data_IF_806187881033
#
_entry.id   IF_806187881033
#
_cell.length_a   1.000
_cell.length_b   1.000
_cell.length_c   1.000
_cell.angle_alpha   90.00
_cell.angle_beta   90.00
_cell.angle_gamma   90.00
#
_symmetry.space_group_name_H-M   'P 1'
#
loop_
_entity.id
_entity.type
_entity.pdbx_description
1 polymer ?
#
# COMPACT_ATOMS: atom_id res chain seq x y z
N UNK A 1 -9.79 25.15 -2.56
CA UNK A 1 -8.98 23.24 -2.46
C UNK A 1 -9.83 22.62 -3.49
N UNK A 2 -10.94 22.62 -3.20
CA UNK A 2 -12.51 21.98 -4.78
C UNK A 2 -11.91 22.74 -6.42
N UNK A 3 -11.56 24.27 -6.18
CA UNK A 3 -11.43 24.91 -7.26
C UNK A 3 -10.07 24.73 -8.05
N UNK A 4 -9.52 24.68 -7.18
CA UNK A 4 -7.82 23.80 -8.20
C UNK A 4 -7.79 22.55 -8.40
N UNK A 5 -8.44 21.96 -7.50
CA UNK A 5 -8.55 20.41 -8.03
C UNK A 5 -9.54 20.72 -9.49
N UNK A 6 -10.62 21.78 -9.79
CA UNK A 6 -11.30 21.62 -10.81
C UNK A 6 -10.38 22.46 -11.77
N UNK A 7 -9.60 23.23 -11.43
CA UNK A 7 -8.73 23.70 -12.43
C UNK A 7 -7.80 22.68 -13.43
N UNK A 8 -7.15 22.04 -12.37
CA UNK A 8 -6.60 21.28 -12.50
C UNK A 8 -6.85 19.94 -13.74
N UNK A 9 -7.99 19.35 -13.24
CA UNK A 9 -9.37 18.37 -14.19
C UNK A 9 -9.05 18.98 -15.59
N UNK A 10 -9.56 20.50 -15.45
CA UNK A 10 -9.67 21.29 -17.17
C UNK A 10 -8.64 21.39 -17.36
N UNK A 11 -7.26 21.20 -16.96
CA UNK A 11 -5.88 21.34 -17.69
C UNK A 11 -5.72 19.94 -18.26
N UNK A 12 -5.96 18.94 -17.64
CA UNK A 12 -5.74 17.80 -17.83
C UNK A 12 -6.44 17.30 -19.40
N UNK A 13 -7.88 17.54 -19.11
CA UNK A 13 -8.90 17.15 -20.12
C UNK A 13 -8.13 17.99 -21.71
N UNK A 14 -7.98 19.69 -21.38
CA UNK A 14 -7.29 19.78 -22.57
C UNK A 14 -6.57 19.30 -23.32
N UNK A 15 -5.36 18.93 -22.19
CA UNK A 15 -4.38 18.00 -22.84
C UNK A 15 -4.70 16.79 -23.36
N UNK A 16 -6.04 16.64 -23.79
CA UNK A 16 -6.04 14.82 -23.91
C UNK A 16 -6.26 14.05 -22.64
N UNK A 17 -5.81 14.48 -21.65
CA UNK A 17 -5.41 13.16 -20.42
C UNK A 17 -6.67 12.79 -19.89
N UNK A 18 -6.44 11.47 -19.89
CA UNK A 18 -7.48 10.84 -19.20
C UNK A 18 -7.31 11.02 -17.13
N UNK A 19 -6.21 11.37 -17.25
CA UNK A 19 -5.66 11.36 -15.47
C UNK A 19 -6.78 12.17 -14.90
N UNK A 20 -7.01 12.10 -13.36
CA UNK A 20 -7.62 12.78 -12.78
C UNK A 20 -7.10 13.37 -11.37
N UNK A 21 -7.13 14.70 -10.68
CA UNK A 21 -6.95 14.64 -9.27
C UNK A 21 -8.22 14.54 -8.53
N UNK A 22 -8.09 14.07 -7.18
CA UNK A 22 -9.14 14.38 -6.60
C UNK A 22 -8.85 14.61 -4.67
N UNK A 23 -9.84 14.82 -4.01
CA UNK A 23 -9.56 15.48 -2.94
C UNK A 23 -10.59 14.16 -1.98
N UNK A 24 -9.20 13.58 -1.41
CA UNK A 24 -9.47 12.29 -0.62
C UNK A 24 -10.63 12.61 0.42
N UNK A 25 -11.72 11.65 0.62
CA UNK A 25 -12.10 11.42 1.74
C UNK A 25 -12.28 9.81 2.07
N UNK A 26 -12.55 9.66 3.58
CA UNK A 26 -12.46 8.35 3.80
C UNK A 26 -14.03 7.75 3.50
N UNK A 27 -13.63 6.08 3.73
CA UNK A 27 -15.11 5.51 3.01
C UNK A 27 -15.06 5.08 5.07
N UNK A 28 -16.33 4.65 4.87
CA UNK A 28 -17.08 4.70 6.50
C UNK A 28 -18.48 3.31 6.05
N UNK A 29 -18.74 2.63 7.48
CA UNK A 29 -19.80 1.44 7.29
C UNK A 29 -21.01 2.36 6.86
N UNK A 30 -21.13 3.70 6.77
CA UNK A 30 -22.25 4.46 6.23
C UNK A 30 -22.74 4.16 4.88
N UNK A 31 -21.19 4.08 3.99
CA UNK A 31 -20.92 3.72 2.68
C UNK A 31 -21.04 1.92 2.56
N UNK A 32 -21.43 1.26 3.70
CA UNK A 32 -21.63 -0.04 2.96
C UNK A 32 -22.48 -0.48 2.20
N UNK A 33 -22.45 -1.42 0.49
CA UNK A 33 -23.66 -1.59 0.16
C UNK A 33 -24.27 -2.73 0.35
N UNK A 34 -25.88 -2.84 0.21
CA UNK A 34 -26.64 -3.61 0.60
C UNK A 34 -26.27 -5.05 0.47
N UNK A 35 -26.84 -5.88 1.43
CA UNK A 35 -26.52 -7.43 1.34
C UNK A 35 -26.36 -8.26 0.52
N UNK A 36 -26.78 -7.87 -0.92
CA UNK A 36 -27.02 -9.13 -1.75
C UNK A 36 -25.33 -8.43 -2.52
N UNK A 37 -24.71 -7.31 -2.46
CA UNK A 37 -23.61 -6.76 -3.12
C UNK A 37 -22.12 -7.68 -2.11
N UNK A 38 -21.47 -8.21 -3.04
CA UNK A 38 -20.44 -9.02 -2.74
C UNK A 38 -19.31 -8.50 -1.52
N UNK A 39 -19.01 -7.11 -1.31
CA UNK A 39 -18.37 -6.17 -1.00
C UNK A 39 -19.11 -5.60 0.68
N UNK A 40 -20.48 -5.95 0.68
CA UNK A 40 -21.34 -6.21 2.13
C UNK A 40 -20.17 -6.32 3.22
N UNK A 41 -20.51 -5.44 4.19
CA UNK A 41 -18.99 -5.87 5.60
C UNK A 41 -17.74 -6.37 5.09
N UNK A 42 -16.99 -5.45 4.01
CA UNK A 42 -15.99 -5.95 3.49
C UNK A 42 -15.48 -4.46 3.07
N UNK A 43 -16.43 -3.25 3.42
CA UNK A 43 -15.56 -2.15 2.65
C UNK A 43 -14.64 -1.37 2.78
N UNK A 44 -14.36 -2.19 4.13
CA UNK A 44 -13.16 -1.35 4.66
C UNK A 44 -11.89 -2.41 4.70
N UNK A 45 -12.27 -3.58 4.41
CA UNK A 45 -10.98 -4.22 4.50
C UNK A 45 -10.98 -5.05 2.70
N UNK A 46 -10.91 -4.14 1.55
CA UNK A 46 -11.19 -4.35 0.19
C UNK A 46 -10.36 -2.97 -0.26
N UNK A 47 -10.13 -3.24 -1.80
CA UNK A 47 -9.30 -2.08 -2.61
C UNK A 47 -10.42 -1.00 -3.14
N UNK A 48 -11.68 -1.71 -2.84
CA UNK A 48 -12.55 -0.95 -3.56
C UNK A 48 -13.26 0.28 -3.03
N UNK A 49 -12.95 1.74 -4.06
CA UNK A 49 -13.52 3.22 -3.80
C UNK A 49 -14.17 4.14 -4.52
N UNK A 50 -14.75 4.96 -4.36
CA UNK A 50 -16.31 5.47 -4.14
C UNK A 50 -15.39 6.84 -5.18
N UNK A 51 -15.92 6.54 -6.72
CA UNK A 51 -15.34 7.65 -7.98
C UNK A 51 -16.67 8.32 -8.18
N UNK A 52 -16.27 9.86 -8.75
CA UNK A 52 -16.98 10.66 -9.18
C UNK A 52 -17.88 10.02 -10.60
N UNK A 53 -19.40 10.14 -10.49
CA UNK A 53 -20.16 10.11 -11.27
C UNK A 53 -19.09 10.30 -13.29
N UNK A 54 -18.74 11.43 -13.32
CA UNK A 54 -18.30 11.48 -14.59
C UNK A 54 -16.90 10.87 -14.52
N UNK A 55 -16.51 9.94 -14.29
CA UNK A 55 -15.61 9.18 -14.58
C UNK A 55 -16.38 7.86 -15.32
N UNK A 56 -17.75 7.16 -15.12
CA UNK A 56 -18.63 5.92 -15.80
C UNK A 56 -18.13 6.77 -17.16
N UNK A 57 -18.94 7.84 -17.76
CA UNK A 57 -19.05 8.25 -19.06
C UNK A 57 -17.72 8.12 -19.92
N UNK A 58 -16.80 8.52 -18.86
CA UNK A 58 -15.00 8.41 -19.41
C UNK A 58 -14.64 7.08 -19.84
N UNK A 59 -14.85 6.26 -18.88
CA UNK A 59 -14.62 4.63 -18.97
C UNK A 59 -15.12 3.72 -20.23
N UNK A 60 -16.67 4.79 -20.46
CA UNK A 60 -17.38 4.01 -21.51
C UNK A 60 -17.21 4.31 -22.64
N UNK A 61 -16.96 5.77 -22.72
CA UNK A 61 -16.47 6.32 -23.89
C UNK A 61 -14.82 5.49 -24.49
N UNK A 62 -13.74 5.51 -23.65
CA UNK A 62 -12.58 5.05 -23.95
C UNK A 62 -12.82 3.60 -24.46
N UNK A 63 -14.49 2.68 -24.49
CA UNK A 63 -13.81 1.46 -24.58
C UNK A 63 -12.60 0.52 -24.03
N UNK A 64 -12.95 1.41 -22.07
CA UNK A 64 -11.97 0.14 -21.30
C UNK A 64 -12.73 -0.84 -20.73
N UNK A 65 -12.60 -2.18 -21.05
CA UNK A 65 -13.20 -3.29 -20.07
C UNK A 65 -12.81 -3.54 -18.57
N UNK A 66 -13.62 -4.02 -18.54
CA UNK A 66 -13.25 -4.29 -16.86
C UNK A 66 -12.77 -5.67 -16.42
N UNK A 67 -12.11 -5.66 -15.45
CA UNK A 67 -12.24 -5.19 -14.47
C UNK A 67 -11.38 -3.39 -14.25
N UNK A 68 -11.82 -1.90 -13.69
CA UNK A 68 -11.76 -1.16 -13.79
C UNK A 68 -10.52 -0.76 -12.95
N UNK A 69 -9.51 -0.85 -12.81
CA UNK A 69 -8.28 -0.50 -11.70
C UNK A 69 -7.90 0.72 -11.80
N UNK A 70 -7.57 1.43 -11.13
CA UNK A 70 -6.72 3.00 -10.64
C UNK A 70 -5.80 3.18 -9.81
N UNK A 71 -4.49 3.10 -10.18
CA UNK A 71 -3.23 3.92 -9.94
C UNK A 71 -3.63 4.93 -8.50
N UNK A 72 -3.47 5.20 -7.31
CA UNK A 72 -3.54 6.44 -6.91
C UNK A 72 -1.91 6.81 -6.49
N UNK A 73 -1.57 7.79 -6.30
CA UNK A 73 -0.18 8.88 -6.15
C UNK A 73 -0.86 9.72 -5.56
N UNK A 74 -0.23 10.13 -4.25
CA UNK A 74 -0.21 10.90 -3.18
C UNK A 74 0.22 12.08 -4.11
N UNK A 75 -0.26 13.36 -4.17
CA UNK A 75 0.20 14.63 -4.91
C UNK A 75 0.77 15.84 -3.77
N UNK A 76 -0.23 16.06 -2.94
CA UNK A 76 -0.02 16.78 -1.96
C UNK A 76 -0.61 16.95 -0.91
N UNK A 77 -0.17 17.55 0.14
CA UNK A 77 -1.11 17.64 1.63
C UNK A 77 -1.45 18.84 2.44
N UNK A 78 -2.43 18.94 3.19
CA UNK A 78 -3.02 19.75 3.39
C UNK A 78 -1.41 21.04 4.20
N UNK A 79 -0.70 20.40 4.92
CA UNK A 79 0.40 21.11 5.29
C UNK A 79 1.56 21.71 4.58
N UNK A 80 1.49 21.36 3.28
CA UNK A 80 2.78 21.59 2.74
C UNK A 80 2.32 22.96 1.57
N UNK A 81 1.78 23.71 2.56
CA UNK A 81 1.03 25.09 1.37
C UNK A 81 2.15 25.96 0.51
N UNK A 82 3.26 25.38 0.63
CA UNK A 82 4.48 25.98 0.20
C UNK A 82 4.75 25.68 -1.48
N UNK A 83 3.95 24.12 -1.26
CA UNK A 83 4.54 23.15 -2.78
C UNK A 83 3.74 23.33 -3.73
N UNK A 84 2.22 24.10 -3.41
CA UNK A 84 1.51 24.92 -4.32
C UNK A 84 2.05 25.67 -5.98
N UNK A 85 3.27 26.17 -5.63
CA UNK A 85 3.83 27.15 -6.85
C UNK A 85 4.57 26.86 -7.79
N UNK A 86 5.24 25.34 -7.12
CA UNK A 86 6.63 25.31 -7.94
C UNK A 86 6.48 23.72 -8.84
N UNK A 87 5.62 22.79 -8.83
CA UNK A 87 5.81 21.44 -9.27
C UNK A 87 4.49 21.12 -9.80
N UNK A 88 4.21 20.85 -11.21
CA UNK A 88 2.76 20.31 -11.63
C UNK A 88 2.94 17.98 -11.45
N UNK A 89 2.02 17.95 -11.30
CA UNK A 89 1.61 16.96 -10.71
C UNK A 89 2.47 16.17 -11.66
N UNK A 90 3.69 15.46 -11.41
CA UNK A 90 4.50 14.38 -12.05
C UNK A 90 3.88 13.29 -12.80
N UNK A 91 2.79 13.47 -13.01
CA UNK A 91 2.05 12.25 -14.05
C UNK A 91 2.85 13.09 -15.39
N UNK A 92 2.19 14.08 -15.91
CA UNK A 92 2.54 14.59 -16.88
C UNK A 92 3.95 14.93 -17.44
N UNK A 93 4.45 13.72 -16.61
CA UNK A 93 6.57 13.99 -16.69
C UNK A 93 6.47 12.92 -18.19
N UNK A 94 6.02 11.92 -18.11
CA UNK A 94 6.51 10.80 -18.78
C UNK A 94 6.33 10.43 -20.08
N UNK A 95 5.60 11.76 -21.24
CA UNK A 95 5.49 11.85 -22.16
C UNK A 95 5.60 13.11 -22.56
N UNK A 96 6.67 14.00 -22.64
CA UNK A 96 7.09 14.84 -23.72
C UNK A 96 8.14 14.70 -24.56
N UNK A 97 8.30 14.25 -25.88
CA UNK A 97 9.20 14.11 -27.06
C UNK A 97 9.83 15.86 -26.70
N UNK A 98 10.55 15.99 -26.36
CA UNK A 98 11.17 17.72 -26.18
C UNK A 98 12.24 17.21 -27.40
N UNK A 99 11.80 17.96 -28.32
CA UNK A 99 12.90 17.94 -29.61
C UNK A 99 12.00 19.49 -30.49
N UNK A 100 12.63 20.92 -30.20
CA UNK A 100 12.66 21.72 -30.92
C UNK A 100 14.51 22.82 -30.82
N UNK A 101 15.10 22.53 -31.92
CA UNK A 101 16.46 22.67 -31.66
C UNK A 101 17.18 24.28 -31.27
N UNK A 102 17.98 24.55 -30.44
CA UNK A 102 18.34 25.77 -30.09
C UNK A 102 18.48 26.04 -28.81
N UNK A 103 19.43 26.04 -27.78
CA UNK A 103 21.00 26.20 -28.12
C UNK A 103 21.21 27.00 -26.85
N UNK A 104 21.71 26.30 -26.10
CA UNK A 104 23.10 26.60 -24.98
C UNK A 104 22.93 25.65 -24.49
N UNK A 105 24.90 25.34 -24.11
CA UNK A 105 25.03 24.58 -23.31
C UNK A 105 25.29 25.17 -21.88
N UNK A 106 24.47 24.32 -20.74
CA UNK A 106 25.51 24.34 -19.18
C UNK A 106 24.63 23.39 -18.32
N UNK A 107 25.35 22.44 -17.92
CA UNK A 107 25.00 21.56 -16.67
C UNK A 107 23.69 20.44 -17.09
N UNK A 108 24.13 19.25 -18.00
CA UNK A 108 23.91 18.38 -17.95
C UNK A 108 24.90 17.38 -16.36
N UNK A 109 24.04 17.66 -15.27
CA UNK A 109 24.62 16.84 -14.08
C UNK A 109 23.33 15.74 -14.36
N UNK A 110 23.87 14.31 -15.16
CA UNK A 110 23.43 13.23 -14.91
C UNK A 110 23.06 12.76 -13.67
N UNK A 111 21.88 12.71 -13.12
CA UNK A 111 21.03 11.90 -12.43
C UNK A 111 21.05 9.92 -12.72
N UNK A 112 22.15 9.57 -13.33
CA UNK A 112 22.99 8.30 -13.18
C UNK A 112 23.38 8.17 -11.65
N UNK A 113 22.33 7.86 -11.10
CA UNK A 113 22.86 7.86 -9.66
C UNK A 113 22.06 7.65 -8.78
N UNK A 114 21.54 6.42 -8.45
CA UNK A 114 20.87 5.84 -7.26
C UNK A 114 19.49 4.49 -7.39
N UNK A 115 20.60 3.59 -7.97
CA UNK A 115 20.09 1.97 -7.61
C UNK A 115 20.59 1.88 -6.15
N UNK A 116 20.51 2.45 -5.16
CA UNK A 116 20.71 1.88 -4.27
C UNK A 116 19.36 2.15 -3.04
N UNK A 117 19.04 0.62 -3.07
CA UNK A 117 17.71 0.32 -2.48
C UNK A 117 17.50 1.22 -1.13
N UNK A 118 17.04 1.91 -1.15
CA UNK A 118 16.17 2.89 0.03
C UNK A 118 14.98 1.84 -0.05
N UNK A 119 14.94 0.73 1.09
CA UNK A 119 13.47 0.08 1.13
C UNK A 119 12.45 0.88 1.90
N UNK A 120 11.81 1.26 0.58
CA UNK A 120 10.66 1.96 1.22
C UNK A 120 9.70 1.10 1.57
N UNK A 121 9.61 1.65 3.08
CA UNK A 121 8.60 0.78 3.85
C UNK A 121 7.14 0.88 3.33
N UNK A 122 7.30 1.94 2.56
CA UNK A 122 5.22 2.13 2.06
C UNK A 122 5.66 2.61 0.38
N UNK A 123 4.96 1.94 -0.05
CA UNK A 123 4.01 2.09 -1.60
C UNK A 123 4.14 3.28 -2.21
N UNK A 124 4.81 3.21 -3.23
CA UNK A 124 4.70 5.01 -4.24
C UNK A 124 3.47 5.45 -4.49
N UNK A 125 2.63 4.31 -5.23
CA UNK A 125 0.89 4.08 -5.70
C UNK A 125 0.90 2.84 -5.30
N UNK A 126 -0.54 3.16 -4.90
CA UNK A 126 -1.59 1.97 -4.49
C UNK A 126 -2.64 1.84 -5.61
N UNK A 127 -3.10 0.68 -5.89
CA UNK A 127 -4.15 0.55 -7.20
C UNK A 127 -4.96 -0.39 -6.13
N UNK A 128 -6.34 0.38 -6.54
CA UNK A 128 -7.66 0.75 -6.33
C UNK A 128 -8.70 0.15 -7.30
N UNK A 129 -9.85 -0.46 -7.07
CA UNK A 129 -11.14 -0.91 -8.06
C UNK A 129 -11.97 -0.03 -7.65
N UNK A 130 -13.23 0.40 -8.40
CA UNK A 130 -14.45 1.21 -8.37
C UNK A 130 -15.45 -0.02 -7.75
N UNK A 131 -15.54 0.56 -6.38
CA UNK A 131 -17.19 0.09 -5.77
C UNK A 131 -18.42 0.60 -6.88
N UNK A 132 -18.44 2.04 -6.37
CA UNK A 132 -19.68 2.56 -7.20
C UNK A 132 -19.09 4.15 -7.87
N UNK A 133 -19.77 5.17 -8.64
CA UNK A 133 -19.80 5.99 -8.85
C UNK A 133 -20.36 7.33 -8.43
N UNK A 134 -20.81 6.89 -7.00
CA UNK A 134 -21.34 7.98 -6.26
C UNK A 134 -20.82 9.11 -5.86
N UNK A 135 -19.75 8.87 -5.54
CA UNK A 135 -18.88 10.04 -5.11
C UNK A 135 -19.04 11.55 -5.99
N UNK A 136 -19.06 13.06 -4.77
CA UNK A 136 -19.36 14.53 -5.38
C UNK A 136 -18.15 14.72 -6.17
N UNK A 137 -18.73 15.20 -7.60
CA UNK A 137 -17.57 15.61 -7.93
C UNK A 137 -15.99 16.02 -7.38
N UNK A 138 -14.94 16.09 -7.90
CA UNK A 138 -13.99 16.14 -7.29
C UNK A 138 -13.52 15.31 -6.56
N UNK A 139 -14.19 14.65 -5.73
CA UNK A 139 -14.36 13.86 -4.20
C UNK A 139 -13.64 12.21 -5.01
N UNK A 140 -13.13 11.51 -3.77
CA UNK A 140 -12.83 10.33 -4.04
C UNK A 140 -12.75 9.50 -2.51
N UNK A 141 -13.92 8.84 -2.68
CA UNK A 141 -13.65 8.08 -0.97
C UNK A 141 -12.63 6.69 -1.21
N UNK A 142 -11.86 6.23 -0.01
CA UNK A 142 -10.86 5.98 -0.35
C UNK A 142 -10.94 4.64 1.24
N UNK A 143 -10.42 3.54 0.90
CA UNK A 143 -10.24 2.60 2.23
C UNK A 143 -9.44 3.38 2.97
N UNK A 144 -9.61 3.49 4.35
CA UNK A 144 -8.55 3.94 5.48
C UNK A 144 -7.21 3.04 5.63
N UNK A 145 -6.83 2.31 5.05
CA UNK A 145 -5.50 1.22 4.55
C UNK A 145 -4.93 1.75 3.44
N UNK A 146 -5.84 2.24 2.27
CA UNK A 146 -4.96 2.88 1.28
C UNK A 146 -4.63 4.18 1.32
N UNK A 147 -5.32 5.05 2.56
CA UNK A 147 -5.08 5.90 3.04
C UNK A 147 -3.77 6.31 3.85
N UNK A 148 -3.38 5.17 4.56
CA UNK A 148 -2.55 4.76 5.76
C UNK A 148 -1.13 4.77 4.39
N UNK A 149 -1.41 3.61 3.87
CA UNK A 149 -0.61 3.05 2.82
C UNK A 149 0.48 4.35 2.27
N UNK A 150 -0.27 5.24 1.48
CA UNK A 150 -0.36 6.81 0.90
C UNK A 150 0.05 7.74 1.54
N UNK A 151 -0.07 7.46 2.98
CA UNK A 151 0.24 8.76 4.05
C UNK A 151 -0.62 9.83 3.85
N UNK A 152 -1.87 9.57 3.44
CA UNK A 152 -3.09 10.81 3.03
C UNK A 152 -3.97 11.26 4.33
N UNK A 153 -4.42 11.88 4.22
CA UNK A 153 -5.32 12.97 5.11
C UNK A 153 -6.68 13.04 4.51
N UNK A 154 -7.35 13.18 5.37
CA UNK A 154 -8.70 13.75 4.93
C UNK A 154 -8.44 15.37 4.10
N UNK A 155 -8.76 15.47 2.89
CA UNK A 155 -8.48 16.80 1.58
C UNK A 155 -7.00 16.43 0.90
N UNK A 156 -6.49 15.63 1.83
CA UNK A 156 -5.20 15.30 0.74
C UNK A 156 -5.54 15.05 -0.94
N UNK A 157 -4.41 15.40 -1.44
CA UNK A 157 -4.73 15.60 -3.45
C UNK A 157 -4.05 14.62 -3.93
N UNK A 158 -4.76 13.74 -4.05
CA UNK A 158 -4.43 12.27 -5.25
C UNK A 158 -4.34 12.56 -6.80
N UNK A 159 -3.62 12.08 -7.48
CA UNK A 159 -3.62 11.71 -8.97
C UNK A 159 -4.17 10.04 -8.70
N UNK A 160 -4.92 10.34 -10.34
CA UNK A 160 -5.71 8.75 -10.25
C UNK A 160 -5.36 8.62 -11.68
N UNK A 161 -5.16 7.33 -12.07
CA UNK A 161 -4.41 7.08 -13.06
C UNK A 161 -5.22 5.50 -13.42
N UNK A 162 -6.45 5.49 -14.66
CA UNK A 162 -6.90 4.48 -14.82
C UNK A 162 -5.29 3.27 -15.46
N UNK A 163 -5.44 1.93 -15.35
CA UNK A 163 -4.02 1.05 -15.98
C UNK A 163 -4.97 -0.21 -15.79
N UNK A 164 -4.40 -0.82 -16.70
CA UNK A 164 -4.60 -2.36 -17.79
C UNK A 164 -3.86 -3.30 -16.36
N UNK A 165 -4.10 -4.01 -15.40
CA UNK A 165 -2.96 -4.36 -14.70
C UNK A 165 -2.94 -6.10 -14.79
N UNK A 166 -1.73 -6.27 -14.87
CA UNK A 166 -1.31 -7.55 -15.08
C UNK A 166 -2.18 -8.90 -14.29
N UNK A 167 -2.87 -9.86 -14.47
CA UNK A 167 -3.24 -10.94 -13.48
C UNK A 167 -1.79 -11.50 -12.28
N UNK A 168 -2.91 -11.86 -11.61
CA UNK A 168 -1.96 -12.62 -10.20
C UNK A 168 -1.56 -13.50 -10.30
N UNK A 169 -0.36 -13.88 -10.56
CA UNK A 169 0.26 -15.46 -10.16
C UNK A 169 0.61 -15.87 -9.46
N UNK A 170 1.70 -15.23 -8.41
CA UNK A 170 1.86 -15.93 -6.81
C UNK A 170 1.87 -14.52 -6.00
N UNK A 171 1.24 -14.80 -5.02
CA UNK A 171 1.45 -13.80 -3.92
C UNK A 171 2.09 -14.03 -2.44
N UNK A 172 3.09 -13.16 -2.05
CA UNK A 172 3.45 -14.11 -0.92
C UNK A 172 3.37 -12.72 0.37
N UNK A 173 2.40 -13.28 1.32
CA UNK A 173 1.92 -12.61 2.36
C UNK A 173 2.21 -12.89 3.92
N UNK A 174 2.88 -11.81 4.24
CA UNK A 174 3.11 -12.17 5.86
C UNK A 174 2.07 -11.31 6.99
N UNK A 175 1.83 -11.97 8.03
CA UNK A 175 0.94 -11.16 9.27
C UNK A 175 2.14 -10.64 9.84
N UNK A 176 0.84 -9.18 10.02
CA UNK A 176 2.10 -8.63 10.62
C UNK A 176 1.89 -9.31 12.29
N UNK A 177 1.18 -9.77 12.91
CA UNK A 177 1.23 -10.44 14.29
C UNK A 177 1.02 -11.97 14.06
N UNK A 178 1.32 -13.07 14.94
CA UNK A 178 0.70 -14.00 15.53
C UNK A 178 -0.59 -14.31 16.07
N UNK A 179 -0.80 -13.26 16.11
CA UNK A 179 -2.76 -13.24 16.79
C UNK A 179 -3.68 -13.53 15.35
N UNK A 180 -3.47 -13.40 14.08
CA UNK A 180 -4.13 -13.84 13.20
C UNK A 180 -4.04 -15.32 12.60
N UNK A 181 -2.79 -16.08 13.29
CA UNK A 181 -2.77 -17.33 12.88
C UNK A 181 -3.38 -18.21 13.94
N UNK A 182 -3.19 -17.10 15.42
CA UNK A 182 -4.26 -18.04 16.34
C UNK A 182 -5.61 -17.77 16.15
N UNK A 183 -5.92 -16.45 15.63
CA UNK A 183 -8.05 -16.47 15.27
C UNK A 183 -8.18 -17.41 14.74
N UNK A 184 -7.10 -17.80 13.53
CA UNK A 184 -7.44 -18.61 11.69
C UNK A 184 -7.72 -20.15 12.64
N UNK A 185 -6.66 -20.97 13.36
CA UNK A 185 -6.67 -21.89 14.29
C UNK A 185 -7.82 -22.16 15.07
N UNK A 186 -8.12 -21.19 15.45
CA UNK A 186 -9.56 -20.86 16.93
C UNK A 186 -10.64 -21.14 15.58
N UNK A 187 -10.64 -21.16 14.55
CA UNK A 187 -11.59 -20.87 13.53
C UNK A 187 -12.15 -22.73 13.05
N UNK A 188 -10.65 -24.00 13.63
CA UNK A 188 -10.75 -25.03 13.01
C UNK A 188 -10.89 -25.18 11.69
N UNK A 189 -10.49 -24.05 10.58
CA UNK A 189 -10.10 -23.93 9.07
C UNK A 189 -8.77 -23.81 9.15
N UNK A 190 -8.80 -24.37 7.54
CA UNK A 190 -7.57 -23.89 7.46
C UNK A 190 -7.09 -22.53 6.38
N UNK A 191 -5.84 -22.61 6.50
CA UNK A 191 -5.18 -20.74 6.37
C UNK A 191 -5.44 -20.27 5.12
N UNK A 192 -5.41 -21.35 4.18
CA UNK A 192 -5.13 -20.72 3.13
C UNK A 192 -6.77 -20.78 2.25
N UNK A 193 -7.42 -21.77 2.66
CA UNK A 193 -9.08 -21.16 2.51
C UNK A 193 -9.76 -19.48 2.89
N UNK A 194 -9.25 -19.77 4.73
CA UNK A 194 -9.35 -18.27 4.82
C UNK A 194 -9.07 -17.20 4.44
N UNK A 195 -7.46 -17.28 4.14
CA UNK A 195 -6.66 -16.28 3.08
C UNK A 195 -7.66 -16.15 2.18
N UNK A 196 -8.23 -16.99 1.27
CA UNK A 196 -8.57 -17.26 -0.29
C UNK A 196 -10.33 -16.46 -0.60
N UNK A 197 -10.59 -16.54 1.01
CA UNK A 197 -12.05 -16.48 1.36
C UNK A 197 -12.02 -14.70 1.47
N UNK A 198 -11.03 -14.16 1.89
CA UNK A 198 -10.33 -12.68 3.07
C UNK A 198 -9.71 -11.98 0.79
N UNK A 199 -9.01 -12.83 0.66
CA UNK A 199 -8.06 -12.41 -0.71
C UNK A 199 -9.37 -11.40 -1.74
N UNK A 200 -10.51 -12.69 -2.47
CA UNK A 200 -11.46 -12.72 -3.42
C UNK A 200 -11.76 -10.87 -3.23
N UNK A 201 -12.44 -10.44 -1.71
CA UNK A 201 -12.58 -8.74 -1.32
C UNK A 201 -11.40 -7.44 -2.25
N UNK A 202 -10.39 -8.33 -2.58
CA UNK A 202 -9.34 -7.28 -3.33
C UNK A 202 -9.67 -7.14 -4.58
N UNK A 203 -10.06 -6.57 -5.69
CA UNK A 203 -9.41 -6.84 -6.67
C UNK A 203 -8.16 -6.34 -7.73
N UNK A 204 -7.24 -5.72 -6.77
CA UNK A 204 -6.06 -5.86 -6.83
C UNK A 204 -5.08 -5.38 -5.79
N UNK A 205 -4.32 -6.27 -5.32
CA UNK A 205 -2.80 -6.17 -4.84
C UNK A 205 -1.74 -5.44 -5.72
N UNK A 206 -1.35 -4.60 -4.33
CA UNK A 206 0.01 -3.35 -4.29
C UNK A 206 1.28 -3.99 -3.38
N UNK A 207 2.45 -4.09 -3.96
CA UNK A 207 3.55 -4.89 -3.06
C UNK A 207 4.30 -3.58 -2.36
N UNK A 208 4.01 -4.26 -1.58
CA UNK A 208 4.87 -3.43 -0.13
C UNK A 208 3.85 -2.84 1.03
N UNK A 209 2.75 -3.34 0.42
CA UNK A 209 1.30 -2.84 1.31
C UNK A 209 0.86 -3.05 2.71
N UNK A 210 -0.05 -2.76 3.40
CA UNK A 210 -0.44 -3.59 4.67
C UNK A 210 -1.87 -3.53 4.04
N UNK A 211 -2.35 -4.73 4.06
CA UNK A 211 -3.82 -5.05 3.61
C UNK A 211 -4.34 -5.43 5.56
N UNK A 212 -5.34 -4.89 5.14
CA UNK A 212 -6.66 -5.50 6.32
C UNK A 212 -7.35 -7.02 5.97
N UNK A 213 -7.59 -7.47 6.85
CA UNK A 213 -8.28 -8.60 6.46
C UNK A 213 -9.29 -9.06 7.74
N UNK A 214 -10.55 -9.66 7.50
CA UNK A 214 -11.64 -9.81 8.76
C UNK A 214 -12.02 -10.99 9.16
N UNK A 215 -11.12 -11.67 10.48
CA UNK A 215 -11.46 -12.93 11.00
C UNK A 215 -12.31 -13.16 11.74
N UNK A 216 -13.76 -13.43 12.09
CA UNK A 216 -14.66 -13.64 12.86
C UNK A 216 -15.21 -11.81 13.61
N UNK A 217 -15.10 -11.11 12.73
CA UNK A 217 -15.42 -9.89 12.97
C UNK A 217 -14.02 -8.74 13.65
N UNK A 218 -12.93 -9.65 13.47
CA UNK A 218 -11.89 -9.06 14.16
C UNK A 218 -10.54 -8.53 13.21
N UNK A 219 -10.50 -7.41 12.76
CA UNK A 219 -9.15 -7.37 11.39
C UNK A 219 -8.14 -7.09 12.10
N UNK A 220 -7.24 -8.16 10.96
CA UNK A 220 -6.10 -8.74 11.41
C UNK A 220 -5.28 -7.79 10.48
N UNK A 221 -3.99 -7.48 10.20
CA UNK A 221 -3.09 -6.78 9.04
C UNK A 221 -2.12 -7.68 8.39
N UNK A 222 -1.74 -7.67 7.19
CA UNK A 222 -1.42 -8.70 6.53
C UNK A 222 -0.30 -7.53 5.31
N UNK A 223 0.80 -7.91 5.20
CA UNK A 223 1.92 -7.07 4.40
C UNK A 223 2.29 -8.19 3.13
N UNK A 224 1.88 -7.24 2.11
CA UNK A 224 1.97 -7.95 0.56
C UNK A 224 3.62 -7.49 0.61
N UNK A 225 4.67 -8.44 0.49
CA UNK A 225 5.68 -9.06 0.41
C UNK A 225 6.02 -8.72 -1.03
N UNK A 226 5.83 -9.79 -1.34
CA UNK A 226 6.22 -10.12 -3.11
C UNK A 226 4.75 -10.43 -4.16
N UNK A 227 4.88 -9.89 -5.08
CA UNK A 227 4.01 -10.12 -6.17
C UNK A 227 4.54 -10.72 -7.79
N UNK A 228 3.87 -11.32 -8.36
CA UNK A 228 4.39 -12.26 -9.72
C UNK A 228 2.90 -12.03 -10.42
N UNK A 229 3.10 -11.61 -11.50
CA UNK A 229 2.49 -11.05 -12.59
C UNK A 229 2.57 -13.02 -13.07
N UNK A 230 1.14 -13.01 -13.54
CA UNK A 230 1.16 -14.24 -14.54
C UNK A 230 1.88 -14.26 -15.56
N UNK A 231 2.54 -15.44 -15.82
CA UNK A 231 3.49 -15.23 -17.19
C UNK A 231 4.90 -14.89 -16.64
N UNK A 232 5.19 -14.23 -15.54
CA UNK A 232 6.42 -13.41 -15.01
C UNK A 232 7.22 -14.55 -13.78
N UNK A 233 6.29 -15.16 -13.66
CA UNK A 233 6.68 -16.51 -11.94
C UNK A 233 7.22 -17.44 -13.04
N UNK A 234 7.97 -17.56 -14.06
CA UNK A 234 9.04 -18.41 -14.82
C UNK A 234 10.24 -17.48 -15.10
N UNK A 235 10.19 -16.18 -15.05
CA UNK A 235 11.46 -15.41 -15.09
C UNK A 235 11.73 -14.82 -13.77
N UNK A 236 11.26 -14.97 -12.33
CA UNK A 236 11.16 -14.45 -11.02
C UNK A 236 10.80 -12.80 -11.30
N UNK A 237 10.27 -12.37 -12.21
CA UNK A 237 9.94 -10.57 -11.86
C UNK A 237 8.94 -10.56 -11.30
N UNK A 238 9.52 -9.36 -10.07
CA UNK A 238 7.95 -8.70 -9.52
C UNK A 238 7.38 -7.96 -9.97
N UNK A 239 6.31 -7.96 -10.10
CA UNK A 239 5.07 -6.79 -10.63
C UNK A 239 4.95 -5.94 -9.34
N UNK A 240 5.11 -4.31 -9.14
CA UNK A 240 4.51 -3.60 -8.17
C UNK A 240 2.69 -3.59 -8.14
N UNK A 241 2.36 -4.15 -8.96
CA UNK A 241 0.48 -3.90 -9.48
C UNK A 241 -0.17 -5.31 -9.90
N UNK A 242 -1.09 -6.14 -9.24
CA UNK A 242 -1.37 -6.71 -10.20
C UNK A 242 -3.47 -7.16 -9.96
N UNK A 243 -3.64 -7.48 -10.69
CA UNK A 243 -5.38 -7.61 -10.84
C UNK A 243 -5.23 -9.12 -10.15
N UNK A 244 -6.08 -9.00 -9.05
CA UNK A 244 -7.10 -10.80 -8.41
C UNK A 244 -8.18 -10.61 -9.28
N UNK A 245 -8.07 -11.81 -9.60
CA UNK A 245 -10.12 -12.21 -10.62
C UNK A 245 -10.22 -13.50 -9.90
N UNK A 246 -11.34 -14.09 -9.46
CA UNK A 246 -11.97 -15.39 -9.25
C UNK A 246 -11.44 -15.86 -8.42
N UNK A 247 -10.21 -15.46 -7.18
CA UNK A 247 -9.37 -15.94 -6.39
C UNK A 247 -8.71 -17.11 -6.76
N UNK A 248 -8.31 -17.45 -7.59
CA UNK A 248 -7.50 -18.41 -8.23
C UNK A 248 -6.11 -17.81 -8.05
N UNK A 249 -5.44 -16.86 -7.52
CA UNK A 249 -4.25 -16.37 -6.80
C UNK A 249 -3.45 -17.89 -5.80
N UNK A 250 -2.14 -18.10 -6.48
CA UNK A 250 -1.42 -19.15 -5.88
C UNK A 250 -0.83 -18.06 -4.31
N UNK A 251 -0.94 -18.51 -3.07
CA UNK A 251 -0.62 -17.31 -2.12
C UNK A 251 0.53 -18.35 -0.95
N UNK A 252 1.46 -17.87 -0.52
CA UNK A 252 2.76 -18.58 -0.06
C UNK A 252 2.28 -17.35 1.47
N UNK A 253 2.36 -18.30 2.60
CA UNK A 253 2.17 -17.44 3.56
C UNK A 253 3.84 -17.27 4.51
N UNK A 254 4.32 -16.29 4.69
CA UNK A 254 5.84 -16.36 5.83
C UNK A 254 5.41 -16.54 7.21
N UNK A 255 5.93 -16.61 7.91
CA UNK A 255 6.05 -16.54 9.63
C UNK A 255 5.40 -14.64 10.06
N UNK A 256 5.08 -14.78 11.39
CA UNK A 256 4.11 -13.63 11.31
C UNK A 256 6.02 -12.96 11.48
N UNK A 257 5.72 -11.35 11.35
CA UNK A 257 6.81 -10.32 11.46
C UNK A 257 7.06 -10.41 13.18
N UNK A 258 6.16 -10.30 13.88
CA UNK A 258 7.05 -10.38 15.70
C UNK A 258 7.65 -11.86 15.94
N UNK A 259 7.33 -12.97 15.00
CA UNK A 259 8.09 -14.10 15.67
C UNK A 259 9.14 -14.11 14.95
N UNK A 260 9.82 -13.39 14.00
CA UNK A 260 10.82 -13.01 13.30
C UNK A 260 12.06 -12.19 14.22
N UNK A 261 11.24 -11.27 15.01
CA UNK A 261 11.76 -10.24 15.99
C UNK A 261 12.30 -11.12 17.33
N UNK A 262 11.56 -12.27 17.67
CA UNK A 262 12.15 -12.83 18.92
C UNK A 262 12.96 -13.88 18.72
N UNK A 263 13.19 -14.24 17.14
CA UNK A 263 14.28 -15.37 17.07
C UNK A 263 15.76 -14.32 16.68
N UNK A 264 15.88 -13.04 16.08
CA UNK A 264 16.27 -12.23 15.40
C UNK A 264 17.19 -11.84 17.16
N UNK A 265 16.27 -11.58 18.17
CA UNK A 265 17.39 -11.72 19.34
C UNK A 265 17.40 -12.51 20.34
N UNK A 266 18.68 -13.07 19.89
CA UNK A 266 19.31 -14.35 20.97
C UNK A 266 20.58 -13.23 21.88
N UNK A 267 19.50 -13.59 22.76
CA UNK A 267 20.42 -13.35 24.14
C UNK A 267 21.56 -12.28 24.86
N UNK A 268 20.86 -10.77 24.92
CA UNK A 268 21.39 -9.61 25.70
C UNK A 268 21.09 -10.45 27.14
N UNK A 269 19.89 -10.19 27.58
CA UNK A 269 19.80 -10.75 29.30
C UNK A 269 20.91 -12.33 29.78
N UNK A 270 21.20 -13.13 28.94
CA UNK A 270 22.08 -13.97 29.77
C UNK A 270 23.10 -13.71 29.80
N UNK A 271 23.94 -12.85 29.15
CA UNK A 271 25.32 -12.39 29.53
C UNK A 271 25.36 -11.33 31.10
N UNK A 272 24.69 -10.65 30.80
CA UNK A 272 24.25 -9.60 32.21
C UNK A 272 24.10 -10.10 33.59
N UNK A 273 23.80 -11.57 33.69
CA UNK A 273 23.54 -12.09 34.97
C UNK A 273 24.83 -12.89 35.31
N UNK A 274 25.29 -12.86 34.71
CA UNK A 274 27.04 -13.73 34.74
C UNK A 274 28.04 -13.20 35.09
N UNK A 275 27.71 -12.07 34.78
CA UNK A 275 29.05 -10.86 34.92
C UNK A 275 29.02 -10.18 36.53
N UNK A 276 27.64 -9.95 36.96
CA UNK A 276 26.62 -9.52 38.78
C UNK A 276 27.40 -10.51 39.84
N UNK A 277 27.41 -11.64 38.85
CA UNK A 277 27.54 -13.22 40.15
C UNK A 277 29.06 -12.97 40.17
N UNK A 278 30.08 -12.78 38.91
CA UNK A 278 31.46 -13.18 39.14
C UNK A 278 32.12 -11.87 40.17
N UNK A 279 31.56 -10.40 39.84
CA UNK A 279 31.92 -9.45 40.30
C UNK A 279 31.37 -9.08 41.95
N UNK A 280 30.78 -9.80 42.00
CA UNK A 280 29.98 -10.30 44.17
C UNK A 280 31.34 -10.86 44.96
N UNK A 281 31.53 -12.01 44.06
CA UNK A 281 32.51 -13.09 44.44
C UNK A 281 33.63 -12.23 44.57
N UNK A 282 34.00 -11.47 43.65
CA UNK A 282 35.40 -10.69 43.89
C UNK A 282 35.60 -9.50 45.18
N UNK A 283 34.29 -9.21 45.40
CA UNK A 283 34.78 -8.24 46.43
C UNK A 283 34.45 -8.57 47.55
N UNK A 284 33.77 -9.68 47.66
CA UNK A 284 33.94 -10.27 48.96
C UNK A 284 35.00 -10.91 49.27
N UNK A 285 36.22 -11.42 48.48
CA UNK A 285 37.56 -11.45 48.83
C UNK A 285 38.28 -10.70 49.21
N UNK A 286 38.06 -9.78 48.72
CA UNK A 286 38.96 -8.28 48.75
C UNK A 286 38.78 -7.57 50.16
N UNK A 287 37.53 -8.03 50.92
CA UNK A 287 36.95 -7.16 52.31
C UNK A 287 37.18 -8.60 53.11
N UNK A 288 37.52 -9.54 53.12
CA UNK A 288 38.19 -10.56 54.20
C UNK A 288 39.80 -10.64 53.93
N UNK A 289 40.23 -10.18 53.20
CA UNK A 289 42.03 -10.19 53.34
C UNK A 289 42.63 -9.25 53.77
N UNK A 290 41.54 -7.66 54.08
CA UNK A 290 41.73 -6.56 55.07
C UNK A 290 42.01 -6.19 56.39
N UNK A 291 41.22 -7.65 56.99
CA UNK A 291 40.94 -7.84 58.13
C UNK A 291 41.70 -8.87 59.34
N UNK A 292 42.88 -9.55 58.31
CA UNK A 292 43.88 -9.99 58.81
C UNK A 292 45.39 -9.31 58.65
N UNK A 293 45.60 -8.30 58.22
CA UNK A 293 46.64 -7.28 58.33
C UNK A 293 46.42 -6.47 59.85
#
# INVERSE_FOLDING_TARGET
>A
LEQRVEDLNILFRQQGSTDRVYLVLPLSEALNPPADHFSHNHIMEGDKAILPREVLPLLLERQWDAPWHFLLEKVFDLCDSEALTTTPPRFAAERLPQALPGGDKAANAECEGEKKARQRTSPRRVSVSVLDFSAPRNFIFLPLWVMKALDLRPFSIVACKWERLPLAGHVTLQPTSWAFVRAVQATGRDIQKVLEEEIRHYSSLTANSVIPVKIQGQTFRLYVRQIQAEGNAANGEDADHVCVQDSDVATTLLPAKDEERTETEPSAVAQGRLTGEQEKQREKKRTEDTKHA
#
